data_IF_218504064793
#
_entry.id   IF_218504064793
#
_cell.length_a   1.000
_cell.length_b   1.000
_cell.length_c   1.000
_cell.angle_alpha   90.00
_cell.angle_beta   90.00
_cell.angle_gamma   90.00
#
_symmetry.space_group_name_H-M   'P 1'
#
loop_
_entity.id
_entity.type
_entity.pdbx_description
1 polymer ?
#
# COMPACT_ATOMS: atom_id res chain seq x y z
N UNK A 1 14.19 13.67 -12.24
CA UNK A 1 13.71 14.30 -10.94
C UNK A 1 11.83 14.29 -10.96
N UNK A 2 11.98 13.72 -9.85
CA UNK A 2 10.87 13.58 -9.16
C UNK A 2 10.11 14.99 -8.87
N UNK A 3 8.82 15.45 -9.08
CA UNK A 3 8.10 16.60 -8.41
C UNK A 3 8.36 16.37 -7.30
N UNK A 4 8.07 17.26 -5.68
CA UNK A 4 7.29 17.09 -4.90
C UNK A 4 5.88 16.82 -5.08
N UNK A 5 5.23 16.02 -3.92
CA UNK A 5 3.91 15.89 -4.29
C UNK A 5 3.22 15.12 -5.29
N UNK A 6 4.20 14.03 -5.74
CA UNK A 6 4.06 12.75 -6.82
C UNK A 6 3.77 12.02 -6.27
N UNK A 7 2.58 11.90 -6.51
CA UNK A 7 1.95 10.21 -5.77
C UNK A 7 2.77 9.13 -6.47
N UNK A 8 2.91 8.11 -5.33
CA UNK A 8 2.83 6.53 -6.23
C UNK A 8 2.52 5.61 -6.08
N UNK A 9 1.52 5.01 -7.00
CA UNK A 9 0.32 3.97 -6.77
C UNK A 9 0.88 2.47 -6.93
N UNK A 10 1.09 1.69 -5.80
CA UNK A 10 1.84 0.26 -5.73
C UNK A 10 0.87 -0.95 -4.52
N UNK A 11 1.14 -1.63 -5.25
CA UNK A 11 0.82 -2.95 -4.71
C UNK A 11 1.83 -4.12 -4.34
N UNK A 12 2.06 -4.57 -3.34
CA UNK A 12 2.66 -5.25 -2.45
C UNK A 12 2.28 -6.40 -2.49
N UNK A 13 2.89 -7.65 -2.64
CA UNK A 13 1.87 -9.31 -2.79
C UNK A 13 3.23 -9.57 -1.47
N UNK A 14 2.32 -10.32 -0.74
CA UNK A 14 3.07 -11.12 0.29
C UNK A 14 2.34 -12.51 0.55
N UNK A 15 3.23 -13.79 0.36
CA UNK A 15 2.89 -14.78 0.62
C UNK A 15 3.58 -16.08 1.47
N UNK A 16 2.56 -17.02 2.03
CA UNK A 16 3.01 -18.05 3.16
C UNK A 16 3.50 -16.88 4.09
N UNK A 17 3.17 -16.27 4.96
CA UNK A 17 3.61 -15.11 5.99
C UNK A 17 2.81 -15.51 7.52
N UNK A 18 3.36 -15.63 8.20
CA UNK A 18 2.66 -15.76 9.72
C UNK A 18 2.51 -14.19 9.84
N UNK A 19 1.13 -14.16 10.86
CA UNK A 19 0.85 -13.00 11.39
C UNK A 19 1.92 -11.69 11.59
N UNK A 20 2.85 -12.65 12.14
CA UNK A 20 3.51 -11.68 12.90
C UNK A 20 5.17 -11.09 11.79
N UNK A 21 4.85 -11.73 11.05
CA UNK A 21 5.82 -11.39 9.47
C UNK A 21 4.92 -10.81 8.66
N UNK A 22 3.83 -10.65 8.94
CA UNK A 22 3.04 -9.90 7.99
C UNK A 22 2.98 -8.45 8.38
N UNK A 23 3.07 -8.39 9.81
CA UNK A 23 2.68 -7.04 10.67
C UNK A 23 4.59 -6.35 10.65
N UNK A 24 5.30 -7.21 10.73
CA UNK A 24 6.63 -6.51 10.61
C UNK A 24 7.14 -6.45 9.07
N UNK A 25 6.66 -6.69 8.24
CA UNK A 25 6.70 -6.21 6.94
C UNK A 25 6.20 -5.08 6.59
N UNK A 26 4.61 -4.94 7.23
CA UNK A 26 3.97 -4.04 6.84
C UNK A 26 4.71 -2.60 7.76
N UNK A 27 4.98 -2.79 8.83
CA UNK A 27 5.43 -1.77 9.58
C UNK A 27 6.84 -1.33 9.05
N UNK A 28 7.45 -2.10 8.26
CA UNK A 28 8.61 -1.71 7.81
C UNK A 28 8.60 -0.16 6.59
N UNK A 29 7.19 -1.00 5.86
CA UNK A 29 6.92 -0.27 4.50
C UNK A 29 6.04 1.22 4.92
N UNK A 30 5.65 0.88 6.50
CA UNK A 30 4.95 2.30 6.58
C UNK A 30 6.02 3.47 7.49
N UNK A 31 6.92 2.61 8.01
CA UNK A 31 8.13 3.56 8.43
C UNK A 31 9.54 4.39 7.68
N UNK A 32 9.34 3.60 6.51
CA UNK A 32 10.16 3.59 5.84
C UNK A 32 9.88 5.24 4.96
N UNK A 33 10.85 6.31 5.53
CA UNK A 33 10.61 7.80 4.33
C UNK A 33 11.42 8.02 3.69
N UNK A 34 12.57 7.68 3.08
CA UNK A 34 13.75 7.85 2.68
C UNK A 34 13.64 6.73 1.65
N UNK A 35 13.43 6.97 0.21
CA UNK A 35 13.19 6.65 -0.68
C UNK A 35 14.44 6.75 -1.98
N UNK A 36 15.15 6.27 -2.76
CA UNK A 36 16.41 6.39 -3.70
C UNK A 36 17.92 5.73 -2.99
N UNK A 37 18.79 5.92 -3.95
CA UNK A 37 19.85 5.16 -4.01
C UNK A 37 20.76 6.07 -3.07
N UNK A 38 21.43 4.94 -2.05
CA UNK A 38 21.63 5.49 -0.56
C UNK A 38 23.05 6.07 -1.80
N UNK A 39 23.49 6.24 -3.09
CA UNK A 39 24.98 6.56 -3.16
C UNK A 39 24.25 8.14 -4.13
N UNK A 40 22.88 8.40 -4.08
CA UNK A 40 22.76 9.50 -4.94
C UNK A 40 21.43 10.13 -3.98
N UNK A 41 20.50 10.48 -4.84
CA UNK A 41 19.09 11.41 -4.61
C UNK A 41 18.50 10.87 -3.74
N UNK A 42 18.49 10.72 -2.59
CA UNK A 42 17.28 10.49 -1.50
C UNK A 42 15.98 11.39 -1.18
N UNK A 43 15.15 10.71 -1.70
CA UNK A 43 13.61 11.40 -1.47
C UNK A 43 13.19 11.04 -0.29
N UNK A 44 12.33 12.15 0.04
CA UNK A 44 11.35 12.12 1.64
C UNK A 44 9.89 11.48 1.00
N UNK A 45 9.64 10.08 1.30
CA UNK A 45 7.85 9.91 1.29
C UNK A 45 7.33 9.83 2.22
N UNK A 46 6.32 10.06 2.36
CA UNK A 46 5.06 9.48 3.45
C UNK A 46 4.22 8.07 2.46
N UNK A 47 4.14 6.99 3.41
CA UNK A 47 3.59 6.01 2.88
C UNK A 47 1.95 5.90 3.22
N UNK A 48 1.20 5.08 2.80
CA UNK A 48 -0.56 5.18 3.57
C UNK A 48 -0.92 3.75 2.69
N UNK A 49 -1.51 3.13 4.27
CA UNK A 49 -1.80 1.84 3.48
C UNK A 49 -3.50 2.38 2.20
N UNK A 50 -4.20 1.85 1.92
CA UNK A 50 -5.25 1.77 1.07
C UNK A 50 -6.00 1.11 0.98
N UNK A 51 -5.51 -0.20 1.11
CA UNK A 51 -6.52 -1.34 1.14
C UNK A 51 -5.35 -2.78 1.79
N UNK A 52 -5.85 -3.89 1.57
CA UNK A 52 -5.78 -5.24 1.80
C UNK A 52 -6.66 -6.14 1.17
N UNK A 53 -5.82 -6.86 0.49
CA UNK A 53 -6.34 -8.03 -0.32
C UNK A 53 -6.35 -9.57 -0.23
N UNK A 54 -6.92 -10.40 0.54
CA UNK A 54 -6.49 -11.53 0.72
C UNK A 54 -7.47 -12.56 -0.67
N UNK A 55 -6.19 -13.15 -1.48
CA UNK A 55 -6.36 -13.95 -2.40
C UNK A 55 -5.62 -15.14 -2.72
N UNK A 56 -6.47 -16.37 -3.98
CA UNK A 56 -5.73 -17.50 -3.98
C UNK A 56 -5.23 -17.45 -4.71
N UNK A 57 -5.36 -16.22 -5.94
CA UNK A 57 -4.37 -16.18 -6.81
C UNK A 57 -3.49 -14.97 -6.67
N UNK A 58 -2.48 -14.91 -7.95
CA UNK A 58 -2.11 -13.26 -8.50
C UNK A 58 -3.26 -12.28 -8.58
N UNK A 59 -2.79 -11.06 -8.35
CA UNK A 59 -3.95 -9.94 -9.02
C UNK A 59 -3.32 -9.55 -10.05
N UNK A 60 -3.84 -8.17 -9.99
CA UNK A 60 -3.26 -7.15 -11.02
C UNK A 60 -1.71 -6.89 -10.86
N UNK A 61 -1.00 -5.93 -11.92
CA UNK A 61 -0.03 -4.99 -11.78
C UNK A 61 0.42 -3.98 -11.42
N UNK A 62 1.30 -3.48 -10.84
CA UNK A 62 1.54 -1.68 -10.70
C UNK A 62 1.07 -1.04 -11.70
N UNK A 63 1.84 -1.89 -12.74
CA UNK A 63 0.88 -0.68 -13.61
C UNK A 63 0.10 -0.69 -14.40
N UNK A 64 -0.87 -2.15 -13.93
CA UNK A 64 -2.05 -2.25 -14.29
C UNK A 64 -3.12 -0.95 -13.60
N UNK A 65 -2.93 -1.09 -11.81
CA UNK A 65 -3.62 -0.39 -11.40
C UNK A 65 -2.72 1.21 -11.49
N UNK A 66 -1.89 1.68 -11.61
CA UNK A 66 -1.41 3.20 -12.13
C UNK A 66 -2.05 3.27 -13.57
N UNK A 67 -2.42 2.45 -14.41
CA UNK A 67 -2.81 3.01 -15.43
C UNK A 67 -4.77 2.78 -15.39
N UNK A 68 -5.25 2.48 -14.50
CA UNK A 68 -6.54 2.67 -14.11
C UNK A 68 -6.95 3.57 -13.46
N UNK A 69 -6.11 3.95 -12.51
CA UNK A 69 -6.07 4.71 -11.92
C UNK A 69 -5.77 6.40 -12.84
N UNK A 70 -5.20 6.20 -13.63
CA UNK A 70 -4.76 7.15 -14.29
C UNK A 70 -5.87 7.65 -14.92
N UNK A 71 -6.41 6.90 -15.64
CA UNK A 71 -7.59 6.99 -16.69
C UNK A 71 -8.61 7.14 -15.80
N UNK A 72 -8.80 6.89 -14.93
CA UNK A 72 -10.10 7.40 -13.71
C UNK A 72 -9.98 8.54 -13.46
N UNK A 73 -8.94 9.34 -12.75
CA UNK A 73 -8.62 10.47 -12.43
C UNK A 73 -8.80 11.53 -13.30
N UNK A 74 -8.37 10.91 -14.47
CA UNK A 74 -8.27 11.80 -16.12
C UNK A 74 -9.48 12.26 -16.54
N UNK A 75 -10.23 11.04 -16.99
CA UNK A 75 -11.85 10.89 -17.67
C UNK A 75 -11.22 11.46 -18.89
N UNK A 76 -12.08 12.42 -19.16
CA UNK A 76 -12.43 12.57 -20.81
C UNK A 76 -11.74 14.06 -20.60
N UNK A 77 -10.32 14.71 -19.91
CA UNK A 77 -9.41 15.23 -19.79
C UNK A 77 -8.18 15.57 -20.60
N UNK A 78 -7.38 16.13 -21.49
CA UNK A 78 -6.07 15.67 -21.63
C UNK A 78 -5.19 15.21 -20.51
N UNK A 79 -4.88 15.73 -19.80
CA UNK A 79 -3.87 15.31 -18.71
C UNK A 79 -4.85 15.42 -17.20
N UNK A 80 -3.84 15.31 -16.34
CA UNK A 80 -4.18 15.10 -15.06
C UNK A 80 -4.11 16.43 -14.47
N UNK A 81 -4.13 16.55 -13.24
CA UNK A 81 -4.20 18.27 -12.29
C UNK A 81 -2.55 17.60 -11.83
N UNK A 82 -1.97 18.74 -11.26
CA UNK A 82 -0.90 18.37 -10.56
C UNK A 82 -1.12 19.80 -9.36
N UNK A 83 -0.71 19.69 -8.07
CA UNK A 83 -0.80 17.95 -7.65
C UNK A 83 -1.95 17.57 -7.94
N UNK A 84 -2.38 16.03 -7.23
CA UNK A 84 -3.33 15.22 -7.42
C UNK A 84 -3.90 15.27 -5.98
N UNK A 85 -5.36 15.28 -5.47
CA UNK A 85 -6.13 15.68 -4.31
C UNK A 85 -5.97 13.96 -3.95
N UNK A 86 -5.35 14.02 -2.62
CA UNK A 86 -5.13 12.15 -1.99
C UNK A 86 -6.68 11.80 -1.66
N UNK A 87 -7.59 12.34 -1.24
CA UNK A 87 -9.30 12.00 -0.83
C UNK A 87 -9.52 10.72 -2.62
N UNK A 88 -9.51 11.99 -3.75
CA UNK A 88 -9.81 11.28 -4.74
C UNK A 88 -8.67 10.15 -5.40
N UNK A 89 -7.57 10.47 -5.49
CA UNK A 89 -6.64 9.05 -6.09
C UNK A 89 -6.84 8.10 -4.63
N UNK A 90 -7.12 8.01 -3.29
CA UNK A 90 -7.65 6.56 -2.37
C UNK A 90 -8.47 6.29 -3.27
N UNK A 91 -9.87 7.09 -3.21
CA UNK A 91 -11.02 6.32 -4.11
C UNK A 91 -10.68 5.72 -5.29
N UNK A 92 -9.92 6.82 -6.54
CA UNK A 92 -10.21 6.19 -7.27
C UNK A 92 -9.12 4.51 -7.38
N UNK A 93 -8.13 4.44 -6.17
CA UNK A 93 -7.26 3.55 -6.03
C UNK A 93 -8.00 1.98 -6.07
N UNK A 94 -8.93 2.69 -4.73
CA UNK A 94 -9.88 1.13 -4.14
C UNK A 94 -10.78 0.99 -5.43
N UNK A 95 -11.47 2.09 -6.35
CA UNK A 95 -12.28 1.33 -7.55
C UNK A 95 -11.59 0.82 -8.63
N UNK A 96 -10.35 1.01 -8.74
CA UNK A 96 -9.87 0.74 -9.97
C UNK A 96 -9.34 -0.56 -9.31
N UNK A 97 -8.50 -1.04 -8.05
CA UNK A 97 -8.21 -2.76 -7.83
C UNK A 97 -9.42 -3.36 -7.85
N UNK A 98 -10.67 -3.05 -7.35
CA UNK A 98 -11.55 -3.59 -7.38
C UNK A 98 -12.55 -3.84 -8.66
N UNK A 99 -12.07 -2.99 -9.68
CA UNK A 99 -12.61 -3.54 -10.56
C UNK A 99 -11.39 -4.57 -11.72
N UNK A 100 -10.14 -4.17 -11.27
CA UNK A 100 -9.26 -5.28 -11.84
C UNK A 100 -9.30 -6.38 -11.28
N UNK A 101 -9.73 -6.87 -9.92
CA UNK A 101 -9.94 -8.24 -9.02
C UNK A 101 -11.12 -8.84 -9.94
N UNK A 102 -12.12 -7.93 -10.71
CA UNK A 102 -12.92 -8.70 -10.96
C UNK A 102 -12.49 -9.73 -12.58
N UNK A 103 -11.18 -9.40 -12.70
CA UNK A 103 -10.82 -9.58 -14.55
C UNK A 103 -9.84 -11.11 -13.66
N UNK A 104 -9.69 -11.25 -13.02
CA UNK A 104 -8.56 -12.79 -12.28
C UNK A 104 -9.42 -13.72 -12.03
N UNK A 105 -8.95 -14.87 -12.54
CA UNK A 105 -9.50 -16.26 -12.54
C UNK A 105 -8.60 -16.77 -10.24
N UNK A 106 -9.86 -16.68 -9.75
CA UNK A 106 -9.44 -16.87 -8.43
C UNK A 106 -10.91 -16.43 -7.04
N UNK A 107 -10.61 -16.32 -6.11
CA UNK A 107 -11.10 -15.59 -5.04
C UNK A 107 -10.62 -14.58 -4.50
N UNK A 108 -10.68 -13.17 -4.36
CA UNK A 108 -10.34 -12.32 -3.70
C UNK A 108 -11.20 -11.69 -2.82
N UNK A 109 -10.47 -11.60 -1.51
CA UNK A 109 -11.60 -10.81 -0.22
C UNK A 109 -10.75 -9.40 0.14
N UNK A 110 -11.41 -8.30 -0.19
CA UNK A 110 -11.13 -6.96 0.04
C UNK A 110 -11.49 -6.75 1.76
N UNK A 111 -10.11 -6.16 3.07
CA UNK A 111 -11.24 -5.70 4.05
C UNK A 111 -11.67 -4.72 3.95
N UNK A 112 -12.22 -3.90 4.57
CA UNK A 112 -13.33 -3.18 4.93
C UNK A 112 -12.56 -2.08 5.11
N UNK A 113 -12.72 -0.63 5.05
CA UNK A 113 -11.67 0.70 5.22
C UNK A 113 -11.90 1.15 6.76
N UNK A 114 -12.75 0.05 7.70
CA UNK A 114 -12.83 0.32 9.02
C UNK A 114 -11.07 -0.76 9.55
N UNK A 115 -11.72 -1.99 9.02
CA UNK A 115 -10.38 -2.86 9.05
C UNK A 115 -8.59 -2.28 8.43
N UNK A 116 -8.68 -1.70 7.44
CA UNK A 116 -7.44 -1.00 7.23
C UNK A 116 -7.50 -0.12 8.59
N UNK A 117 -8.34 0.78 8.85
CA UNK A 117 -8.05 1.85 9.90
C UNK A 117 -7.40 0.97 11.20
N UNK A 118 -8.25 0.10 11.34
CA UNK A 118 -7.70 -1.01 12.74
C UNK A 118 -6.52 -1.17 12.56
N UNK A 119 -5.95 -1.93 11.86
CA UNK A 119 -4.65 -2.63 11.34
C UNK A 119 -3.81 -1.70 11.49
N UNK A 120 -3.48 -0.14 10.51
CA UNK A 120 -3.19 1.22 10.86
C UNK A 120 -2.75 1.10 12.82
N UNK A 121 -3.86 1.35 13.61
CA UNK A 121 -4.12 2.11 14.76
C UNK A 121 -3.18 0.50 15.52
N UNK A 122 -3.33 -0.87 15.27
CA UNK A 122 -2.81 -1.86 16.05
C UNK A 122 -0.82 -1.51 15.68
N UNK A 123 -0.92 -1.45 14.55
CA UNK A 123 0.73 -1.32 14.09
C UNK A 123 1.33 0.07 14.92
N UNK A 124 0.67 0.95 14.83
CA UNK A 124 0.94 2.00 15.96
C UNK A 124 1.01 2.12 17.46
N UNK A 125 0.23 1.14 17.66
CA UNK A 125 0.35 1.05 19.06
C UNK A 125 1.64 -0.41 19.18
N UNK A 126 1.52 -0.92 18.59
CA UNK A 126 2.87 -2.29 18.72
C UNK A 126 4.30 -1.37 18.50
N UNK A 127 4.59 -0.28 17.40
CA UNK A 127 5.59 0.32 17.41
C UNK A 127 5.95 1.00 18.24
N UNK A 128 5.01 2.15 19.06
CA UNK A 128 5.10 2.71 20.09
C UNK A 128 5.17 1.81 21.19
N UNK A 129 5.28 1.00 21.61
CA UNK A 129 5.47 0.06 22.66
C UNK A 129 6.77 -1.16 22.20
N UNK A 130 8.44 -0.48 22.79
CA UNK A 130 9.38 -0.84 22.86
C UNK A 130 9.30 -3.18 22.94
N UNK A 131 9.09 -2.65 24.50
CA UNK A 131 8.89 -4.25 24.66
C UNK A 131 8.44 -5.02 23.82
N UNK A 132 6.60 -4.08 23.84
CA UNK A 132 5.75 -5.17 23.39
C UNK A 132 6.26 -5.47 21.71
N UNK A 133 7.53 -4.65 20.84
CA UNK A 133 7.51 -4.70 19.42
C UNK A 133 9.26 -5.86 19.95
N UNK A 134 9.65 -6.02 20.94
CA UNK A 134 11.00 -6.68 20.67
C UNK A 134 10.22 -8.01 21.08
N UNK A 135 9.03 -8.05 22.06
CA UNK A 135 8.62 -9.70 21.90
C UNK A 135 8.21 -10.34 20.80
N UNK A 136 7.51 -9.77 19.82
CA UNK A 136 7.08 -9.74 18.71
C UNK A 136 8.17 -10.61 18.01
N UNK A 137 9.21 -9.72 17.70
CA UNK A 137 10.76 -9.89 17.10
C UNK A 137 11.08 -11.47 17.52
N UNK A 138 11.02 -11.85 18.53
CA UNK A 138 11.68 -12.72 19.43
C UNK A 138 10.64 -14.17 18.26
N UNK A 139 9.47 -13.55 17.94
CA UNK A 139 8.59 -15.08 17.80
C UNK A 139 8.45 -15.12 16.01
N UNK A 140 9.63 -14.40 15.46
CA UNK A 140 10.37 -14.64 13.97
C UNK A 140 12.04 -15.00 13.91
N UNK A 141 11.88 -15.35 15.48
CA UNK A 141 13.06 -16.23 15.66
C UNK A 141 12.93 -17.77 15.51
N UNK A 142 13.03 -18.74 14.57
CA UNK A 142 13.27 -19.82 14.29
C UNK A 142 14.32 -20.53 15.43
#
# INVERSE_FOLDING_TARGET
YVKPETLFVEMETLKDMTTTEFLYVLGNILTTTRYGAISSRIGKVKNMLVGVAFSNCELFSNLELTQAVYDQLKGEESELPFPLENEAVITAVKESAQLLSGNVIGQVTWITSEEVASLVTELNELYSDEAAFAEQLKQLAY
#
